data_IF_487284278130
#
_entry.id   IF_487284278130
#
_cell.length_a   1.000
_cell.length_b   1.000
_cell.length_c   1.000
_cell.angle_alpha   90.00
_cell.angle_beta   90.00
_cell.angle_gamma   90.00
#
_symmetry.space_group_name_H-M   'P 1'
#
loop_
_entity.id
_entity.type
_entity.pdbx_description
1 polymer ?
#
# COMPACT_ATOMS: atom_id res chain seq x y z
N UNK A 1 23.75 -29.31 -3.88
CA UNK A 1 24.30 -28.45 -4.95
C UNK A 1 23.71 -27.45 -5.95
N UNK A 2 22.38 -27.52 -5.73
CA UNK A 2 21.66 -26.63 -6.61
C UNK A 2 21.81 -25.24 -6.14
N UNK A 3 21.46 -25.51 -4.60
CA UNK A 3 21.15 -24.19 -4.04
C UNK A 3 22.22 -22.56 -3.75
N UNK A 4 23.24 -22.85 -4.65
CA UNK A 4 24.09 -21.87 -4.39
C UNK A 4 24.36 -21.15 -5.98
N UNK A 5 23.63 -21.53 -6.87
CA UNK A 5 23.60 -20.83 -7.71
C UNK A 5 22.20 -20.28 -8.20
N UNK A 6 21.02 -19.87 -7.68
CA UNK A 6 20.61 -18.98 -7.57
C UNK A 6 20.72 -17.55 -7.00
N UNK A 7 21.31 -18.02 -5.87
CA UNK A 7 21.99 -16.97 -4.85
C UNK A 7 23.29 -16.15 -5.17
N UNK A 8 23.85 -16.83 -6.19
CA UNK A 8 25.04 -16.21 -6.87
C UNK A 8 24.56 -15.55 -7.80
N UNK A 9 23.45 -15.96 -8.53
CA UNK A 9 23.07 -14.93 -9.48
C UNK A 9 22.26 -13.61 -8.96
N UNK A 10 21.42 -13.81 -8.10
CA UNK A 10 20.75 -13.02 -7.38
C UNK A 10 21.65 -11.66 -6.87
N UNK A 11 22.83 -11.72 -6.18
CA UNK A 11 24.07 -11.41 -5.67
C UNK A 11 24.65 -10.50 -7.34
N UNK A 12 24.95 -11.07 -8.17
CA UNK A 12 25.58 -10.52 -9.69
C UNK A 12 24.23 -9.47 -9.85
N UNK A 13 23.21 -9.62 -9.63
CA UNK A 13 21.99 -9.07 -10.78
C UNK A 13 21.49 -7.51 -9.30
N UNK A 14 21.81 -7.84 -8.32
CA UNK A 14 21.21 -7.11 -6.91
C UNK A 14 22.55 -6.33 -6.64
N UNK A 15 23.45 -6.63 -7.02
CA UNK A 15 24.92 -6.52 -5.74
C UNK A 15 25.05 -7.50 -4.54
N UNK A 16 26.13 -7.26 -4.59
CA UNK A 16 26.47 -8.55 -2.92
C UNK A 16 26.10 -7.84 -2.06
N UNK A 17 25.30 -8.68 -1.28
CA UNK A 17 24.77 -8.25 0.02
C UNK A 17 23.38 -7.82 -0.11
N UNK A 18 22.53 -8.49 -1.44
CA UNK A 18 21.13 -7.98 -1.35
C UNK A 18 20.88 -9.57 -1.22
N UNK A 19 21.26 -10.53 -1.30
CA UNK A 19 20.86 -11.72 -0.46
C UNK A 19 21.52 -12.29 0.84
N UNK A 20 22.18 -10.94 1.64
CA UNK A 20 22.71 -10.87 3.16
C UNK A 20 22.09 -11.89 3.80
N UNK A 21 23.04 -13.15 3.86
CA UNK A 21 22.70 -14.12 5.19
C UNK A 21 23.40 -12.87 6.37
N UNK A 22 22.58 -12.45 6.61
CA UNK A 22 22.68 -11.68 7.99
C UNK A 22 22.48 -12.67 9.18
N UNK A 23 23.08 -13.21 9.56
CA UNK A 23 23.02 -13.95 11.10
C UNK A 23 22.41 -12.84 11.91
N UNK A 24 22.19 -11.83 12.08
CA UNK A 24 21.86 -11.02 12.90
C UNK A 24 20.06 -11.09 12.92
N UNK A 25 19.23 -11.75 13.68
CA UNK A 25 17.75 -11.25 14.32
C UNK A 25 16.80 -11.30 13.03
N UNK A 26 16.57 -12.50 12.80
CA UNK A 26 15.42 -12.32 11.84
C UNK A 26 14.40 -11.50 11.85
N UNK A 27 14.08 -10.46 10.56
CA UNK A 27 12.99 -9.54 10.97
C UNK A 27 11.42 -10.01 11.17
N UNK A 28 11.09 -9.15 11.17
CA UNK A 28 9.30 -9.60 11.96
C UNK A 28 9.24 -11.00 10.54
N UNK A 29 8.32 -12.16 10.90
CA UNK A 29 7.89 -13.11 10.05
C UNK A 29 6.35 -12.96 9.08
N UNK A 30 6.61 -13.40 8.07
CA UNK A 30 5.87 -13.22 7.17
C UNK A 30 4.49 -12.65 7.97
N UNK A 31 3.83 -13.67 8.42
CA UNK A 31 2.80 -14.17 10.14
C UNK A 31 2.86 -12.18 10.42
N UNK A 32 3.80 -11.76 10.98
CA UNK A 32 3.67 -10.67 11.50
C UNK A 32 3.33 -9.37 10.99
N UNK A 33 4.22 -9.84 9.69
CA UNK A 33 3.93 -8.20 8.69
C UNK A 33 2.35 -8.85 8.58
N UNK A 34 1.69 -9.57 7.81
CA UNK A 34 0.26 -9.96 7.75
C UNK A 34 -0.42 -8.93 8.59
N UNK A 35 0.00 -9.30 9.83
CA UNK A 35 -1.40 -8.93 10.95
C UNK A 35 -1.33 -7.51 11.08
N UNK A 36 0.09 -7.50 10.71
CA UNK A 36 0.15 -5.57 11.27
C UNK A 36 -0.30 -4.24 10.36
N UNK A 37 0.21 -5.36 8.68
CA UNK A 37 -0.33 -4.14 7.47
C UNK A 37 -2.20 -4.49 7.82
N UNK A 38 -2.08 -3.36 8.26
CA UNK A 38 -3.65 -2.27 8.33
C UNK A 38 -3.74 -1.42 7.72
N UNK A 39 -5.44 -1.14 6.72
CA UNK A 39 -5.72 0.11 6.10
C UNK A 39 -5.67 1.42 7.27
N UNK A 40 -4.53 2.17 7.57
CA UNK A 40 -4.75 3.13 8.35
C UNK A 40 -5.14 4.39 8.04
N UNK A 41 -5.81 5.04 9.03
CA UNK A 41 -6.89 6.27 8.22
C UNK A 41 -6.48 7.35 9.09
N UNK A 42 -5.35 7.24 10.46
CA UNK A 42 -5.25 8.11 10.64
C UNK A 42 -3.84 7.73 11.31
N UNK A 43 -3.05 9.37 10.88
CA UNK A 43 -1.70 8.80 10.78
C UNK A 43 -1.16 10.16 11.87
N UNK A 44 0.35 9.72 12.37
CA UNK A 44 0.72 10.73 13.31
C UNK A 44 1.26 12.16 12.35
N UNK A 45 0.92 13.53 13.21
CA UNK A 45 1.64 14.61 12.33
C UNK A 45 3.29 14.85 12.39
N UNK A 46 3.24 14.19 13.99
CA UNK A 46 4.57 14.84 14.13
C UNK A 46 5.73 13.79 13.73
N UNK A 47 5.59 12.74 12.93
CA UNK A 47 6.05 11.47 12.33
C UNK A 47 6.35 12.17 11.01
N UNK A 48 7.63 11.83 10.14
CA UNK A 48 7.83 12.22 8.99
C UNK A 48 8.73 10.56 8.41
N UNK A 49 8.30 10.18 7.16
CA UNK A 49 9.16 9.21 6.35
C UNK A 49 10.43 10.06 5.59
N UNK A 50 11.14 9.19 5.58
CA UNK A 50 12.53 9.70 4.78
C UNK A 50 12.24 9.62 3.52
N UNK A 51 13.36 9.90 2.70
CA UNK A 51 13.28 9.62 1.37
C UNK A 51 13.72 8.28 0.76
N UNK A 52 14.55 8.11 1.77
CA UNK A 52 15.36 6.66 1.46
C UNK A 52 14.55 5.33 2.34
N UNK A 53 13.33 6.01 2.93
CA UNK A 53 12.50 4.47 3.27
C UNK A 53 11.66 4.41 1.95
N UNK A 54 10.61 5.59 1.83
CA UNK A 54 10.36 5.88 0.99
C UNK A 54 10.48 4.59 -0.84
N UNK A 55 11.88 5.03 -1.28
CA UNK A 55 12.49 4.68 -2.42
C UNK A 55 12.73 3.14 -1.80
N UNK A 56 12.94 2.94 -0.50
CA UNK A 56 13.17 1.17 -0.35
C UNK A 56 11.85 0.51 -0.24
N UNK A 57 10.72 1.50 -0.08
CA UNK A 57 9.54 1.07 -0.17
C UNK A 57 9.08 0.98 -1.78
N UNK A 58 9.00 1.69 -2.42
CA UNK A 58 8.96 1.58 -3.74
C UNK A 58 10.01 0.55 -4.41
N UNK A 59 11.43 0.34 -4.20
CA UNK A 59 12.18 -0.11 -4.63
C UNK A 59 11.71 -2.32 -4.34
N UNK A 60 10.47 -2.89 -4.12
CA UNK A 60 9.96 -4.16 -3.77
C UNK A 60 9.82 -4.06 -4.99
N UNK A 61 9.36 -3.28 -6.03
CA UNK A 61 8.85 -3.92 -7.47
C UNK A 61 10.06 -4.47 -8.36
N UNK A 62 11.25 -3.76 -7.95
CA UNK A 62 12.44 -4.46 -8.82
C UNK A 62 12.20 -6.36 -8.33
N UNK A 63 11.54 -6.45 -7.37
CA UNK A 63 12.07 -7.70 -7.04
C UNK A 63 10.29 -8.79 -6.97
N UNK A 64 9.31 -8.36 -7.64
CA UNK A 64 8.24 -9.04 -7.36
C UNK A 64 7.40 -9.29 -8.76
N UNK A 65 6.54 -9.97 -8.55
CA UNK A 65 6.35 -10.48 -10.21
C UNK A 65 5.61 -9.58 -11.23
N UNK A 66 5.61 -9.42 -11.99
CA UNK A 66 4.36 -8.69 -12.99
C UNK A 66 4.27 -10.10 -14.00
N UNK A 67 2.96 -9.14 -14.87
CA UNK A 67 2.46 -10.31 -15.96
C UNK A 67 3.36 -10.13 -17.55
N UNK A 68 3.50 -11.46 -17.70
CA UNK A 68 4.83 -11.60 -18.69
C UNK A 68 6.35 -10.72 -18.44
N UNK A 69 6.20 -10.65 -17.30
CA UNK A 69 7.39 -9.34 -16.92
C UNK A 69 7.40 -8.48 -17.27
N UNK A 70 6.49 -7.55 -17.35
CA UNK A 70 5.75 -6.09 -18.65
C UNK A 70 6.80 -5.03 -17.18
N UNK A 71 6.66 -4.86 -16.21
CA UNK A 71 6.96 -3.93 -15.41
C UNK A 71 6.63 -2.66 -16.06
N UNK A 72 5.39 -2.58 -16.17
CA UNK A 72 4.64 -1.44 -16.60
C UNK A 72 4.63 0.00 -15.56
N UNK A 73 4.01 -0.87 -14.44
CA UNK A 73 4.45 -0.03 -13.17
C UNK A 73 5.22 1.39 -12.90
N UNK A 74 4.67 2.79 -12.95
CA UNK A 74 5.45 4.06 -12.50
C UNK A 74 5.15 4.46 -10.81
N UNK A 75 6.48 5.10 -10.13
CA UNK A 75 5.87 5.47 -9.30
C UNK A 75 6.47 6.92 -9.10
N UNK A 76 5.57 7.71 -8.21
CA UNK A 76 6.10 9.43 -7.89
C UNK A 76 5.67 9.56 -6.38
N UNK A 77 6.51 9.82 -5.96
CA UNK A 77 6.83 9.81 -4.36
C UNK A 77 6.47 11.66 -4.25
N UNK A 78 5.79 11.66 -3.13
CA UNK A 78 5.47 13.13 -2.84
C UNK A 78 5.27 13.17 -1.37
N UNK A 79 6.38 14.20 -1.02
CA UNK A 79 6.23 14.19 0.68
C UNK A 79 6.10 16.16 1.03
N UNK A 80 5.85 16.13 1.80
CA UNK A 80 4.73 17.47 2.52
C UNK A 80 6.13 18.25 2.86
N UNK A 81 7.54 17.57 3.27
CA UNK A 81 8.52 19.12 2.82
C UNK A 81 9.18 18.95 1.81
N UNK A 82 8.89 18.45 1.03
CA UNK A 82 9.86 18.99 -0.70
C UNK A 82 8.73 19.11 -1.77
N UNK A 83 7.55 18.71 -1.56
CA UNK A 83 6.47 19.26 -2.60
C UNK A 83 5.13 19.41 -1.81
N UNK A 84 5.42 21.01 -1.52
CA UNK A 84 4.27 21.14 -0.48
C UNK A 84 2.95 21.48 -1.23
N UNK A 85 3.25 22.04 -2.46
CA UNK A 85 2.22 22.01 -3.39
C UNK A 85 1.33 20.78 -4.10
N UNK A 86 2.06 19.74 -4.67
CA UNK A 86 1.29 18.28 -4.90
C UNK A 86 0.78 17.34 -3.37
N UNK A 87 1.54 17.80 -2.61
CA UNK A 87 1.05 17.33 -0.90
C UNK A 87 -0.06 17.50 -0.92
N UNK A 88 -0.13 19.23 -0.71
CA UNK A 88 -1.64 20.09 -0.53
C UNK A 88 -2.44 19.22 -0.95
N UNK A 89 -2.39 18.78 -2.30
CA UNK A 89 -3.85 18.32 -3.32
C UNK A 89 -3.82 17.28 -3.33
N UNK A 90 -2.80 16.15 -2.96
CA UNK A 90 -3.00 14.93 -2.72
C UNK A 90 -3.75 14.44 -1.10
N UNK A 91 -3.49 15.24 -0.50
CA UNK A 91 -3.61 15.85 1.02
C UNK A 91 -5.30 15.59 0.87
N UNK A 92 -6.09 16.99 0.06
CA UNK A 92 -7.18 17.09 -0.28
C UNK A 92 -8.34 15.84 -1.14
N UNK A 93 -7.21 15.10 -1.67
CA UNK A 93 -8.19 13.63 -2.12
C UNK A 93 -7.51 12.72 -1.22
N UNK A 94 -7.08 13.01 -0.37
CA UNK A 94 -6.98 11.84 0.95
C UNK A 94 -8.26 12.09 1.98
N UNK A 95 -8.36 13.25 2.36
CA UNK A 95 -9.30 13.89 3.19
C UNK A 95 -10.84 13.46 2.35
N UNK A 96 -10.79 14.44 1.45
CA UNK A 96 -11.95 14.15 1.00
C UNK A 96 -13.48 14.58 1.55
N UNK A 97 -13.62 14.85 2.36
CA UNK A 97 -14.51 15.81 3.32
C UNK A 97 -14.71 14.83 4.30
N UNK A 98 -13.71 14.10 4.93
CA UNK A 98 -13.98 13.60 5.73
C UNK A 98 -12.61 13.85 7.40
N UNK A 99 -13.19 14.82 7.60
CA UNK A 99 -12.60 15.48 8.75
C UNK A 99 -12.12 14.47 10.11
N UNK A 100 -12.22 13.48 10.07
CA UNK A 100 -11.67 12.13 11.22
C UNK A 100 -10.44 11.38 10.29
N UNK A 101 -10.16 11.82 8.76
CA UNK A 101 -9.09 11.38 8.57
C UNK A 101 -7.97 12.28 8.85
N UNK A 102 -6.39 11.57 9.49
CA UNK A 102 -5.28 12.51 9.83
C UNK A 102 -4.49 12.17 8.54
N UNK A 103 -4.01 13.10 7.75
CA UNK A 103 -3.28 12.52 6.45
C UNK A 103 -2.02 11.97 7.16
N UNK A 104 -1.19 11.60 6.27
CA UNK A 104 0.61 11.16 6.78
C UNK A 104 1.29 11.84 6.21
N UNK A 105 2.68 12.03 6.35
CA UNK A 105 3.65 12.96 5.91
C UNK A 105 3.91 12.92 4.29
N UNK A 106 3.63 12.01 3.44
CA UNK A 106 3.91 11.21 2.70
C UNK A 106 3.09 10.42 1.64
N UNK A 107 2.81 10.45 0.23
CA UNK A 107 2.16 9.66 -0.75
C UNK A 107 2.89 9.36 -1.80
N UNK A 108 2.77 7.73 -2.05
CA UNK A 108 3.14 7.38 -3.34
C UNK A 108 2.33 7.31 -4.35
N UNK A 109 2.42 7.70 -5.49
CA UNK A 109 1.35 7.68 -6.48
C UNK A 109 1.47 6.75 -7.93
N UNK A 110 1.12 5.96 -8.36
CA UNK A 110 1.10 4.83 -9.19
C UNK A 110 0.23 4.87 -10.30
N UNK A 111 1.05 4.96 -11.32
CA UNK A 111 1.32 5.07 -12.62
C UNK A 111 1.21 3.64 -13.78
N UNK A 112 1.05 3.41 -14.63
CA UNK A 112 0.66 2.69 -15.69
C UNK A 112 1.48 3.34 -17.28
N UNK A 113 2.30 2.14 -17.82
CA UNK A 113 2.77 2.71 -19.20
C UNK A 113 2.25 1.98 -20.11
N UNK A 114 0.77 1.64 -19.75
CA UNK A 114 -0.35 1.15 -20.31
C UNK A 114 -1.87 1.49 -19.92
N UNK A 115 -2.74 1.69 -20.64
CA UNK A 115 -4.20 1.44 -20.02
C UNK A 115 -4.44 0.78 -19.17
N UNK A 116 -5.42 0.72 -18.74
CA UNK A 116 -6.10 -0.27 -17.41
C UNK A 116 -6.34 -1.41 -18.01
N UNK A 117 -6.68 -2.44 -17.04
CA UNK A 117 -7.09 -3.59 -17.26
C UNK A 117 -6.84 -5.00 -16.79
N UNK A 118 -7.19 -5.96 -16.62
CA UNK A 118 -6.91 -7.51 -16.04
C UNK A 118 -5.53 -7.47 -15.29
N UNK A 119 -4.67 -7.57 -16.07
CA UNK A 119 -3.16 -7.73 -16.31
C UNK A 119 -2.24 -6.36 -14.91
N UNK A 120 -2.80 -5.40 -15.01
CA UNK A 120 -3.06 -4.23 -14.63
C UNK A 120 -3.66 -3.94 -13.43
N UNK A 121 -4.03 -4.62 -13.23
CA UNK A 121 -4.80 -4.35 -12.02
C UNK A 121 -4.29 -5.61 -11.10
N UNK A 122 -4.01 -6.61 -11.83
CA UNK A 122 -3.33 -7.71 -10.63
C UNK A 122 -1.86 -7.24 -10.32
N UNK A 123 -1.19 -6.37 -10.85
CA UNK A 123 0.37 -6.30 -10.91
C UNK A 123 0.33 -5.25 -10.35
N UNK A 124 -0.95 -4.38 -10.01
CA UNK A 124 -1.37 -3.21 -9.33
C UNK A 124 -1.20 -3.99 -7.82
N UNK A 125 -1.99 -4.40 -7.38
CA UNK A 125 -2.89 -5.39 -6.14
C UNK A 125 -1.52 -6.23 -5.72
N UNK A 126 -0.36 -6.89 -6.16
CA UNK A 126 0.83 -7.66 -6.14
C UNK A 126 1.93 -6.29 -5.66
N UNK A 127 1.65 -5.26 -6.29
CA UNK A 127 3.27 -3.97 -5.83
C UNK A 127 2.46 -3.30 -4.54
N UNK A 128 1.35 -2.99 -4.41
CA UNK A 128 0.56 -2.40 -3.17
C UNK A 128 0.85 -2.89 -2.29
N UNK A 129 0.38 -4.22 -2.24
CA UNK A 129 0.68 -5.19 -0.58
C UNK A 129 1.98 -5.23 -0.50
N UNK A 130 2.78 -5.41 -1.35
CA UNK A 130 4.25 -5.47 -1.39
C UNK A 130 4.91 -4.46 -0.79
N UNK A 131 4.52 -2.94 -1.30
CA UNK A 131 5.01 -2.10 -0.65
C UNK A 131 4.63 -1.52 0.47
N UNK A 132 2.86 -2.29 1.16
CA UNK A 132 2.32 -2.36 2.00
C UNK A 132 3.52 -2.56 3.25
N UNK A 133 3.34 -4.34 2.62
CA UNK A 133 4.29 -5.13 3.92
C UNK A 133 5.54 -4.15 3.84
N UNK A 134 6.06 -3.75 2.93
CA UNK A 134 7.65 -3.38 3.17
C UNK A 134 7.58 -2.16 4.21
N UNK A 135 6.49 -1.46 3.71
CA UNK A 135 6.57 0.15 5.12
C UNK A 135 6.20 -1.03 6.29
N UNK A 136 5.44 -1.66 6.67
CA UNK A 136 5.37 -2.12 7.69
C UNK A 136 6.62 -2.98 8.36
N UNK A 137 7.44 -2.96 7.77
CA UNK A 137 8.73 -3.85 8.44
C UNK A 137 9.80 -2.57 8.62
N UNK A 138 9.70 -1.54 8.39
CA UNK A 138 10.05 -0.29 8.59
C UNK A 138 9.45 0.47 9.30
N UNK A 139 8.55 0.25 9.97
CA UNK A 139 7.58 0.69 10.81
C UNK A 139 6.68 1.60 10.63
N UNK A 140 6.17 1.57 9.39
CA UNK A 140 5.30 2.49 9.21
C UNK A 140 3.97 1.62 8.88
N UNK A 141 2.32 2.32 8.06
CA UNK A 141 1.50 1.83 7.65
C UNK A 141 0.95 2.62 6.60
N UNK A 142 0.15 2.04 5.97
CA UNK A 142 -0.47 2.49 4.57
C UNK A 142 -1.85 2.62 4.40
N UNK A 143 -2.48 3.32 3.58
CA UNK A 143 -3.70 3.46 3.02
C UNK A 143 -3.96 3.57 1.30
N UNK A 144 -4.43 2.30 0.59
CA UNK A 144 -4.55 2.14 -1.09
C UNK A 144 -5.85 3.38 -0.68
N UNK A 145 -5.63 4.20 -1.88
CA UNK A 145 -6.72 4.75 -1.86
C UNK A 145 -7.02 5.19 -3.80
N UNK A 146 -8.08 4.16 -4.48
CA UNK A 146 -8.53 4.35 -5.69
C UNK A 146 -9.95 4.15 -6.28
N UNK A 147 -10.35 5.62 -5.39
CA UNK A 147 -11.44 6.46 -5.67
C UNK A 147 -11.69 7.14 -6.50
N UNK A 148 -9.94 8.19 -6.69
CA UNK A 148 -10.49 8.94 -7.59
C UNK A 148 -10.43 8.52 -9.12
N UNK A 149 -10.44 9.85 -9.82
CA UNK A 149 -10.52 9.75 -11.39
C UNK A 149 -8.71 9.79 -11.68
N UNK A 150 -8.37 9.38 -13.36
CA UNK A 150 -7.07 9.39 -13.40
C UNK A 150 -7.07 10.84 -13.88
N UNK A 151 -7.70 12.28 -13.64
CA UNK A 151 -7.49 13.24 -14.28
C UNK A 151 -7.36 13.78 -12.74
N UNK A 152 -7.99 13.91 -11.89
CA UNK A 152 -8.00 14.08 -10.85
C UNK A 152 -6.29 13.81 -10.39
N UNK A 153 -5.97 12.42 -10.20
CA UNK A 153 -5.01 12.10 -9.71
C UNK A 153 -3.70 12.84 -10.34
N UNK A 154 -3.99 12.90 -11.33
CA UNK A 154 -2.45 13.61 -12.65
C UNK A 154 -2.53 15.14 -12.25
N UNK A 155 -3.69 15.73 -11.99
CA UNK A 155 -4.27 17.05 -11.42
C UNK A 155 -3.66 17.57 -10.42
N UNK A 156 -3.73 16.91 -9.18
CA UNK A 156 -3.29 16.47 -8.12
C UNK A 156 -1.31 16.26 -7.78
N UNK A 157 -1.34 15.43 -8.39
CA UNK A 157 0.57 14.86 -8.74
C UNK A 157 1.14 16.12 -9.38
N UNK A 158 0.70 16.50 -10.50
CA UNK A 158 1.33 17.80 -11.04
C UNK A 158 1.39 18.70 -10.55
N UNK A 159 0.38 19.19 -9.86
CA UNK A 159 -0.12 20.29 -9.01
C UNK A 159 0.73 21.57 -9.71
N UNK A 160 0.41 21.88 -10.96
CA UNK A 160 0.38 22.88 -12.10
C UNK A 160 2.19 23.40 -12.44
N UNK A 161 3.07 22.08 -11.88
CA UNK A 161 4.26 22.30 -12.41
C UNK A 161 4.56 21.41 -13.49
N UNK A 162 4.34 22.01 -15.20
CA UNK A 162 4.72 21.91 -15.79
C UNK A 162 5.97 20.51 -16.44
N UNK A 163 6.91 20.99 -15.66
CA UNK A 163 7.94 19.72 -15.45
C UNK A 163 7.75 18.71 -15.07
N UNK A 164 7.06 18.27 -13.88
CA UNK A 164 6.04 17.54 -13.34
C UNK A 164 4.73 16.96 -14.47
N UNK A 165 4.45 17.42 -14.68
CA UNK A 165 3.15 17.10 -16.17
C UNK A 165 3.80 16.53 -17.06
N UNK A 166 4.81 16.87 -17.59
CA UNK A 166 5.31 16.58 -18.24
C UNK A 166 6.31 14.78 -18.45
N UNK A 167 6.35 14.56 -16.94
CA UNK A 167 7.02 13.81 -16.17
C UNK A 167 6.30 12.34 -16.51
N UNK A 168 4.88 12.55 -16.58
CA UNK A 168 3.89 11.69 -16.55
C UNK A 168 2.99 11.66 -17.85
N UNK A 169 3.52 12.23 -18.87
CA UNK A 169 2.64 12.61 -20.18
C UNK A 169 2.98 10.99 -21.02
N UNK A 170 1.86 10.57 -21.17
CA UNK A 170 1.41 9.02 -21.89
C UNK A 170 1.22 8.33 -20.63
N UNK A 171 1.57 8.52 -18.85
CA UNK A 171 1.19 7.11 -18.38
C UNK A 171 0.05 7.90 -17.95
N UNK A 172 -0.88 6.77 -17.17
CA UNK A 172 -2.39 6.34 -16.49
C UNK A 172 -1.83 6.37 -14.95
N UNK A 173 -2.34 7.21 -14.55
CA UNK A 173 -2.61 7.42 -13.61
C UNK A 173 -3.67 6.29 -12.70
N UNK A 174 -3.64 5.45 -11.78
CA UNK A 174 -4.12 4.34 -11.01
C UNK A 174 -4.92 4.82 -9.89
N UNK A 175 -3.55 4.89 -8.91
CA UNK A 175 -4.45 5.00 -7.57
C UNK A 175 -2.55 6.01 -7.20
N UNK A 176 -3.45 6.07 -5.84
CA UNK A 176 -2.30 6.46 -4.62
C UNK A 176 -2.26 6.17 -3.17
N UNK A 177 -0.98 5.73 -2.83
CA UNK A 177 -0.63 5.45 -1.04
C UNK A 177 -0.33 6.19 -0.50
N UNK A 178 -1.44 6.14 0.61
CA UNK A 178 -1.06 7.21 1.81
C UNK A 178 0.24 6.33 2.86
N UNK A 179 1.67 6.82 2.92
CA UNK A 179 2.36 6.13 3.88
C UNK A 179 2.74 7.06 4.75
N UNK A 180 2.86 7.03 6.46
CA UNK A 180 2.83 7.06 7.39
C UNK A 180 3.19 6.21 8.31
N UNK A 181 3.23 7.13 9.92
CA UNK A 181 3.48 5.82 10.99
C UNK A 181 1.55 6.08 11.38
N UNK A 182 1.53 5.16 11.64
CA UNK A 182 0.22 5.27 12.68
C UNK A 182 -0.43 5.92 13.50
N UNK A 183 -1.21 6.36 14.30
CA UNK A 183 -2.26 6.73 15.13
C UNK A 183 -3.43 6.21 15.37
N UNK A 184 -3.40 4.98 14.99
CA UNK A 184 -4.01 3.63 15.59
C UNK A 184 -3.81 2.59 15.62
N UNK A 185 -4.48 2.11 17.17
CA UNK A 185 -4.35 0.63 17.17
C UNK A 185 -5.51 -0.12 16.26
N UNK A 186 -4.90 -1.07 15.71
CA UNK A 186 -5.72 -1.95 14.80
C UNK A 186 -6.17 -3.53 15.44
N UNK A 187 -6.90 -3.98 15.55
CA UNK A 187 -7.22 -5.65 15.83
C UNK A 187 -8.07 -6.25 15.05
N UNK A 188 -7.60 -7.29 14.42
CA UNK A 188 -8.32 -8.40 13.79
C UNK A 188 -8.73 -9.28 14.87
N UNK A 189 -10.15 -9.32 14.29
CA UNK A 189 -11.50 -9.77 15.17
C UNK A 189 -11.73 -11.40 14.15
N UNK A 190 -11.13 -12.68 14.23
CA UNK A 190 -11.58 -13.70 13.64
C UNK A 190 -13.64 -13.74 14.01
N UNK A 191 -13.96 -14.17 12.68
CA UNK A 191 -15.43 -14.08 12.92
C UNK A 191 -15.54 -15.18 11.81
N UNK A 192 -17.15 -15.75 12.03
CA UNK A 192 -17.58 -17.07 10.90
C UNK A 192 -18.89 -16.68 10.70
N UNK A 193 -19.05 -17.00 9.29
CA UNK A 193 -20.54 -16.90 8.47
C UNK A 193 -21.73 -17.92 9.50
N UNK A 194 -21.05 -18.27 9.85
CA UNK A 194 -22.01 -19.20 10.42
C UNK A 194 -22.91 -18.47 11.69
N UNK A 195 -21.94 -17.44 12.58
CA UNK A 195 -22.03 -16.94 13.60
C UNK A 195 -22.90 -15.05 12.85
N UNK A 196 -23.20 -14.97 11.59
CA UNK A 196 -23.77 -14.09 10.83
C UNK A 196 -25.23 -13.64 11.36
N UNK A 197 -25.57 -12.53 11.76
CA UNK A 197 -27.12 -12.20 11.55
C UNK A 197 -27.14 -12.43 10.27
N UNK A 198 -28.68 -13.23 9.64
CA UNK A 198 -28.73 -12.95 8.64
C UNK A 198 -29.81 -11.89 7.76
N UNK A 199 -30.27 -11.52 6.45
CA UNK A 199 -31.04 -10.73 6.54
C UNK A 199 -32.69 -11.17 5.83
N UNK A 200 -33.63 -10.74 5.14
CA UNK A 200 -34.14 -11.13 4.78
C UNK A 200 -34.28 -12.48 4.10
N UNK A 201 -33.28 -12.60 2.87
CA UNK A 201 -33.02 -13.32 2.09
C UNK A 201 -32.28 -14.57 2.62
N UNK A 202 -31.96 -14.43 3.63
CA UNK A 202 -30.78 -15.60 4.51
C UNK A 202 -29.26 -15.72 4.11
N UNK A 203 -28.76 -14.44 3.67
CA UNK A 203 -27.30 -13.82 3.42
C UNK A 203 -27.31 -13.13 4.62
N UNK A 204 -25.76 -13.20 5.16
CA UNK A 204 -24.80 -12.56 5.62
C UNK A 204 -25.63 -10.88 5.83
N UNK A 205 -26.00 -10.58 7.00
CA UNK A 205 -26.61 -9.11 7.33
C UNK A 205 -25.48 -7.61 6.52
N UNK A 206 -25.92 -7.23 5.79
CA UNK A 206 -25.04 -5.93 5.20
C UNK A 206 -24.30 -5.18 6.79
N UNK A 207 -23.32 -4.93 6.64
CA UNK A 207 -22.06 -4.53 7.42
C UNK A 207 -21.91 -5.47 8.59
N UNK A 208 -21.91 -7.47 8.32
CA UNK A 208 -21.08 -8.10 9.59
C UNK A 208 -19.96 -7.86 9.33
N UNK A 209 -19.31 -7.46 8.23
CA UNK A 209 -17.57 -7.82 8.26
C UNK A 209 -17.25 -6.20 7.77
N UNK A 210 -17.73 -5.68 8.24
CA UNK A 210 -17.52 -4.13 8.37
C UNK A 210 -16.37 -4.01 9.57
N UNK A 211 -15.75 -2.75 9.59
CA UNK A 211 -14.53 -2.46 10.93
C UNK A 211 -15.43 -1.72 11.57
N UNK A 212 -15.26 -1.74 12.32
CA UNK A 212 -15.59 -0.51 13.41
C UNK A 212 -14.52 -0.02 14.59
N UNK A 213 -14.86 0.96 15.57
CA UNK A 213 -14.24 1.33 16.97
C UNK A 213 -14.85 1.18 17.49
N UNK A 214 -13.97 1.04 18.83
CA UNK A 214 -14.10 0.49 20.39
C UNK A 214 -13.26 0.55 21.06
N UNK A 215 -13.58 1.70 22.36
CA UNK A 215 -13.16 1.80 23.03
C UNK A 215 -11.45 2.26 22.78
N UNK A 216 -11.04 2.93 21.47
CA UNK A 216 -9.73 3.98 20.92
C UNK A 216 -9.18 2.43 20.21
N UNK A 217 -9.61 1.68 19.80
CA UNK A 217 -9.38 0.02 19.24
C UNK A 217 -10.20 0.12 17.66
N UNK A 218 -9.44 -0.14 16.82
CA UNK A 218 -9.98 -0.57 15.30
C UNK A 218 -10.03 -1.69 14.81
N UNK A 219 -11.07 -2.44 15.37
CA UNK A 219 -11.44 -3.57 15.19
C UNK A 219 -11.81 -4.25 13.47
N UNK A 220 -11.38 -5.56 13.07
CA UNK A 220 -11.49 -5.45 11.39
C UNK A 220 -11.80 -6.76 11.62
N UNK A 221 -12.78 -7.11 11.20
CA UNK A 221 -13.35 -8.40 10.86
C UNK A 221 -12.74 -9.26 10.02
N UNK A 222 -11.82 -10.53 10.56
CA UNK A 222 -11.78 -11.43 9.28
C UNK A 222 -12.63 -12.74 9.25
N UNK A 223 -13.16 -13.56 8.17
CA UNK A 223 -13.64 -14.70 8.10
C UNK A 223 -12.73 -15.78 8.45
N UNK A 224 -12.93 -16.88 9.08
CA UNK A 224 -11.61 -18.23 9.81
C UNK A 224 -11.39 -18.98 8.18
N UNK A 225 -11.22 -19.73 8.46
CA UNK A 225 -10.05 -20.52 6.82
C UNK A 225 -11.47 -21.16 6.70
N UNK A 226 -12.51 -21.96 7.31
CA UNK A 226 -13.20 -22.74 6.83
C UNK A 226 -14.23 -22.26 6.02
N UNK A 227 -14.46 -20.77 6.42
CA UNK A 227 -15.32 -19.73 5.82
C UNK A 227 -15.33 -19.38 4.02
N UNK A 228 -13.98 -19.42 4.25
CA UNK A 228 -13.20 -19.11 2.68
C UNK A 228 -12.63 -20.47 2.01
N UNK A 229 -12.51 -22.13 2.11
CA UNK A 229 -12.40 -22.38 1.68
C UNK A 229 -13.23 -23.07 0.65
N UNK A 230 -13.47 -23.79 -0.47
CA UNK A 230 -14.70 -24.55 -1.31
C UNK A 230 -14.41 -25.95 -0.77
#
# INVERSE_FOLDING_TARGET
MADNYLEKRYEEVFGAGAAGHSKKRGGPSLNTLLVRNRSTRRFRTDAEVSIEHLRTIVEVNTRIASAMNRQTLRFGIVRKEDDPAAYGRLRDLYVHGQDWRIPPSSFIVVFSTLPEGRFIDIDLGISLQSMSLKAVELGYNCLMIGRNTAEELAEAYSAGDPARAASIAGLHPLVFLAVGKADQSAFLKPVSLADAPLDESGHPAPGFLAYYDKDGVHYVPKLVLEDILL
#
